data_IF_576794291285
#
_entry.id   IF_576794291285
#
_cell.length_a   1.000
_cell.length_b   1.000
_cell.length_c   1.000
_cell.angle_alpha   90.00
_cell.angle_beta   90.00
_cell.angle_gamma   90.00
#
_symmetry.space_group_name_H-M   'P 1'
#
loop_
_entity.id
_entity.type
_entity.pdbx_description
1 polymer ?
#
# COMPACT_ATOMS: atom_id res chain seq x y z
N UNK A 1 -27.82 -10.31 -1.47
CA UNK A 1 -27.83 -11.88 -1.18
C UNK A 1 -29.44 -12.03 -1.27
N UNK A 2 -30.32 -11.86 -0.68
CA UNK A 2 -31.81 -12.15 -0.61
C UNK A 2 -32.45 -12.22 -1.84
N UNK A 3 -32.04 -10.67 -2.46
CA UNK A 3 -33.09 -10.48 -3.79
C UNK A 3 -32.57 -11.64 -5.03
N UNK A 4 -31.40 -11.95 -4.74
CA UNK A 4 -30.64 -12.88 -6.10
C UNK A 4 -31.24 -14.54 -5.94
N UNK A 5 -31.26 -14.72 -4.48
CA UNK A 5 -31.81 -16.40 -3.81
C UNK A 5 -33.36 -16.23 -4.21
N UNK A 6 -33.99 -14.87 -4.34
CA UNK A 6 -35.51 -15.14 -4.13
C UNK A 6 -35.93 -14.69 -5.86
N UNK A 7 -35.03 -14.44 -6.65
CA UNK A 7 -35.59 -13.90 -8.82
C UNK A 7 -34.87 -15.50 -9.14
N UNK A 8 -33.31 -15.83 -8.77
CA UNK A 8 -33.07 -16.72 -9.30
C UNK A 8 -32.75 -18.14 -9.03
N UNK A 9 -32.78 -18.16 -7.91
CA UNK A 9 -32.51 -19.64 -6.93
C UNK A 9 -31.01 -19.48 -6.66
N UNK A 10 -30.53 -21.32 -5.64
CA UNK A 10 -29.17 -20.70 -5.23
C UNK A 10 -27.95 -21.26 -6.11
N UNK A 11 -28.62 -21.41 -7.47
CA UNK A 11 -27.20 -21.70 -8.06
C UNK A 11 -26.68 -20.46 -8.60
N UNK A 12 -27.20 -19.56 -8.49
CA UNK A 12 -26.91 -18.14 -8.80
C UNK A 12 -26.47 -17.47 -7.50
N UNK A 13 -26.55 -17.38 -6.43
CA UNK A 13 -25.83 -17.54 -5.28
C UNK A 13 -24.65 -18.03 -5.29
N UNK A 14 -24.68 -19.27 -5.28
CA UNK A 14 -22.92 -19.99 -5.77
C UNK A 14 -22.50 -19.45 -6.95
N UNK A 15 -22.68 -19.18 -8.35
CA UNK A 15 -21.88 -18.36 -9.41
C UNK A 15 -21.29 -17.04 -8.71
N UNK A 16 -22.77 -16.26 -8.10
CA UNK A 16 -22.07 -14.50 -7.82
C UNK A 16 -21.66 -14.76 -6.65
N UNK A 17 -21.45 -15.45 -5.72
CA UNK A 17 -20.79 -15.20 -4.14
C UNK A 17 -19.13 -14.47 -4.25
N UNK A 18 -18.08 -14.44 -5.42
CA UNK A 18 -17.44 -13.89 -5.63
C UNK A 18 -17.88 -12.15 -5.51
N UNK A 19 -18.25 -12.00 -6.91
CA UNK A 19 -18.93 -10.65 -6.56
C UNK A 19 -19.13 -10.04 -5.43
N UNK A 20 -20.32 -10.81 -4.75
CA UNK A 20 -21.05 -10.15 -3.86
C UNK A 20 -20.00 -10.04 -2.90
N UNK A 21 -19.65 -10.50 -2.57
CA UNK A 21 -18.35 -10.60 -1.76
C UNK A 21 -16.89 -9.37 -1.47
N UNK A 22 -17.13 -9.21 -2.84
CA UNK A 22 -15.84 -8.30 -3.32
C UNK A 22 -16.71 -6.94 -3.08
N UNK A 23 -17.57 -6.68 -3.14
CA UNK A 23 -19.02 -5.55 -2.87
C UNK A 23 -18.45 -4.94 -1.26
N UNK A 24 -18.38 -6.15 -0.42
CA UNK A 24 -17.59 -5.92 1.01
C UNK A 24 -16.28 -4.68 1.39
N UNK A 25 -15.61 -4.77 -0.41
CA UNK A 25 -14.45 -3.63 -0.07
C UNK A 25 -15.32 -2.49 -0.69
N UNK A 26 -16.10 -2.18 -0.96
CA UNK A 26 -16.81 -0.89 -0.94
C UNK A 26 -17.21 0.01 0.04
N UNK A 27 -17.45 -1.09 1.01
CA UNK A 27 -17.90 -0.52 2.44
C UNK A 27 -16.76 0.13 3.29
N UNK A 28 -16.94 1.71 3.32
CA UNK A 28 -16.03 2.01 4.14
C UNK A 28 -15.27 1.74 5.52
N UNK A 29 -14.33 0.82 5.59
CA UNK A 29 -13.63 0.56 7.07
C UNK A 29 -13.38 1.56 8.04
N UNK A 30 -14.09 1.71 8.98
CA UNK A 30 -14.38 2.59 10.28
C UNK A 30 -12.81 2.75 10.39
N UNK A 31 -11.91 4.18 10.00
CA UNK A 31 -11.23 4.83 10.02
C UNK A 31 -10.58 4.42 11.04
N UNK A 32 -11.04 4.69 12.50
CA UNK A 32 -10.88 4.59 13.71
C UNK A 32 -10.13 2.78 13.98
N UNK A 33 -10.83 2.30 13.71
CA UNK A 33 -9.86 0.89 14.05
C UNK A 33 -8.64 -0.07 12.61
N UNK A 34 -8.67 0.98 11.53
CA UNK A 34 -7.35 1.05 10.83
C UNK A 34 -6.62 1.84 11.30
N UNK A 35 -6.67 2.98 11.78
CA UNK A 35 -5.66 4.07 12.34
C UNK A 35 -4.42 3.37 12.86
N UNK A 36 -4.95 2.68 14.25
CA UNK A 36 -3.76 2.02 14.73
C UNK A 36 -2.69 1.21 14.53
N UNK A 37 -3.51 0.62 13.81
CA UNK A 37 -2.34 -0.57 12.29
C UNK A 37 -1.78 0.11 11.62
N UNK A 38 -2.37 0.94 10.93
CA UNK A 38 -1.41 2.29 9.99
C UNK A 38 -0.74 2.74 10.29
N UNK A 39 -0.67 3.58 11.49
CA UNK A 39 0.24 3.85 12.47
C UNK A 39 1.49 3.42 12.55
N UNK A 40 1.80 2.12 12.89
CA UNK A 40 2.31 1.08 13.03
C UNK A 40 2.84 0.56 12.15
N UNK A 41 2.36 0.09 10.77
CA UNK A 41 2.64 -0.29 9.74
C UNK A 41 3.98 0.91 9.11
N UNK A 42 3.79 2.56 9.44
CA UNK A 42 3.92 3.76 9.00
C UNK A 42 5.29 3.94 9.41
N UNK A 43 5.13 3.61 11.09
CA UNK A 43 6.57 3.68 11.98
C UNK A 43 7.45 2.75 11.87
N UNK A 44 7.13 1.66 11.54
CA UNK A 44 8.04 0.45 10.82
C UNK A 44 8.73 1.01 9.85
N UNK A 45 7.84 1.33 8.71
CA UNK A 45 8.65 1.63 6.99
C UNK A 45 9.45 2.88 7.13
N UNK A 46 8.89 3.70 7.72
CA UNK A 46 10.10 4.83 8.62
C UNK A 46 11.34 5.09 9.05
N UNK A 47 10.76 3.59 10.21
CA UNK A 47 12.10 3.09 10.90
C UNK A 47 13.42 2.36 10.23
N UNK A 48 12.97 1.89 9.21
CA UNK A 48 13.89 0.93 8.40
C UNK A 48 14.04 1.83 7.22
N UNK A 49 13.66 2.61 6.64
CA UNK A 49 13.75 3.59 5.76
C UNK A 49 15.34 4.89 5.92
N UNK A 50 15.28 5.07 7.18
CA UNK A 50 15.64 6.15 7.81
C UNK A 50 17.13 4.93 7.87
N UNK A 51 17.04 3.87 8.98
CA UNK A 51 18.55 2.82 8.70
C UNK A 51 19.34 3.00 7.65
N UNK A 52 18.12 2.41 6.54
CA UNK A 52 18.91 2.66 5.13
C UNK A 52 19.87 3.63 4.69
N UNK A 53 18.63 4.69 4.97
CA UNK A 53 19.40 6.39 4.38
C UNK A 53 20.70 6.61 5.28
N UNK A 54 20.72 6.21 6.53
CA UNK A 54 21.52 6.60 7.65
C UNK A 54 22.94 6.34 7.26
N UNK A 55 22.77 3.79 7.26
CA UNK A 55 23.73 3.18 6.68
C UNK A 55 24.26 3.80 4.71
N UNK A 56 23.48 4.77 4.07
CA UNK A 56 24.02 5.24 3.21
C UNK A 56 24.94 6.65 2.91
N UNK A 57 24.84 6.88 4.22
CA UNK A 57 25.51 8.24 4.98
C UNK A 57 24.89 9.55 4.87
N UNK A 58 23.52 9.50 4.76
CA UNK A 58 22.42 10.73 4.45
C UNK A 58 22.49 10.85 6.06
N UNK A 59 22.76 12.41 6.58
CA UNK A 59 22.15 13.23 7.85
C UNK A 59 20.76 13.06 7.64
N UNK A 60 19.99 11.89 8.06
CA UNK A 60 18.52 11.73 8.09
C UNK A 60 18.27 11.61 9.28
N UNK A 61 17.71 12.36 10.83
CA UNK A 61 17.12 12.27 11.58
C UNK A 61 15.32 12.05 11.65
N UNK A 62 14.82 11.24 12.36
CA UNK A 62 13.41 11.10 12.92
C UNK A 62 12.93 11.35 14.38
N UNK A 63 12.07 11.63 14.53
CA UNK A 63 11.45 12.31 15.12
C UNK A 63 9.91 11.15 15.05
N UNK A 64 9.40 10.72 15.83
CA UNK A 64 8.00 10.06 15.88
C UNK A 64 7.46 9.97 14.03
N UNK A 65 7.23 10.93 13.81
CA UNK A 65 6.39 10.68 12.38
C UNK A 65 7.05 12.02 11.65
N UNK A 66 8.04 12.58 12.42
CA UNK A 66 8.52 13.19 11.26
C UNK A 66 10.12 13.32 11.12
N UNK A 67 10.48 13.13 9.78
CA UNK A 67 11.97 13.67 8.93
C UNK A 67 12.24 14.69 9.12
N UNK A 68 13.41 15.09 9.84
CA UNK A 68 14.56 15.89 9.50
C UNK A 68 15.46 15.51 8.72
N UNK A 69 15.54 16.06 7.27
CA UNK A 69 17.05 16.35 6.64
C UNK A 69 17.66 17.26 6.87
N UNK A 70 18.88 16.98 6.07
CA UNK A 70 19.91 18.40 6.48
C UNK A 70 19.54 19.38 5.74
N UNK A 71 19.84 20.51 6.38
CA UNK A 71 19.08 21.81 6.18
C UNK A 71 17.85 22.61 6.68
N UNK A 72 17.83 21.75 7.83
CA UNK A 72 16.37 21.92 8.96
C UNK A 72 15.50 21.95 8.29
N UNK A 73 15.02 20.90 7.24
CA UNK A 73 13.61 20.81 6.88
C UNK A 73 13.08 19.63 7.36
N UNK A 74 11.80 19.64 7.59
CA UNK A 74 10.82 18.69 8.16
C UNK A 74 10.41 17.68 7.30
N UNK A 75 10.02 17.09 7.06
CA UNK A 75 9.46 16.06 6.09
C UNK A 75 8.47 15.19 7.11
N UNK A 76 6.96 15.57 6.97
CA UNK A 76 5.82 14.74 7.34
C UNK A 76 5.80 13.37 6.85
N UNK A 77 6.06 12.56 7.19
CA UNK A 77 6.02 10.87 6.69
C UNK A 77 4.55 10.81 6.52
N UNK A 78 3.28 11.36 7.21
CA UNK A 78 2.35 10.93 7.41
C UNK A 78 1.49 11.55 5.83
N UNK A 79 2.20 12.93 5.46
CA UNK A 79 1.62 13.43 4.37
C UNK A 79 2.71 12.61 3.07
N UNK A 80 3.85 12.37 2.93
CA UNK A 80 4.61 12.15 1.77
C UNK A 80 3.89 10.70 1.38
N UNK A 81 4.21 9.96 2.19
CA UNK A 81 4.03 8.56 1.94
C UNK A 81 2.79 7.72 2.86
N UNK A 82 1.61 8.05 3.09
CA UNK A 82 0.75 7.53 3.70
C UNK A 82 0.36 5.96 3.52
N UNK A 83 1.13 4.86 2.73
CA UNK A 83 1.28 3.78 2.42
C UNK A 83 -0.31 3.07 2.85
N UNK A 84 -1.16 3.95 3.10
CA UNK A 84 -2.29 3.62 3.23
C UNK A 84 -3.53 3.42 2.04
N UNK A 85 -3.17 4.15 1.33
CA UNK A 85 -4.07 4.18 0.12
C UNK A 85 -3.36 2.80 -0.98
N UNK A 86 -2.06 2.85 -0.49
CA UNK A 86 -1.52 1.48 -1.31
C UNK A 86 -1.97 0.10 -0.92
N UNK A 87 -2.09 0.46 0.19
CA UNK A 87 -2.59 -0.76 1.37
C UNK A 87 -4.05 -1.26 0.87
N UNK A 88 -4.71 -0.06 0.88
CA UNK A 88 -6.07 -0.01 0.93
C UNK A 88 -6.95 -0.79 -0.76
N UNK A 89 -5.77 -0.07 -1.83
CA UNK A 89 -5.88 -0.28 -2.79
C UNK A 89 -5.39 -1.67 -3.65
N UNK A 90 -4.42 -2.02 -2.93
CA UNK A 90 -3.86 -3.14 -3.68
C UNK A 90 -4.60 -4.55 -3.00
N UNK A 91 -4.86 -4.49 -1.50
CA UNK A 91 -5.52 -5.71 -0.87
C UNK A 91 -7.14 -6.25 -2.08
N UNK A 92 -7.67 -5.38 -2.49
CA UNK A 92 -8.84 -5.39 -3.12
C UNK A 92 -8.07 -6.27 -4.66
N UNK A 93 -7.34 -5.73 -4.59
CA UNK A 93 -7.01 -5.96 -6.63
C UNK A 93 -6.17 -7.41 -6.54
N UNK A 94 -5.09 -7.73 -5.34
CA UNK A 94 -4.41 -8.24 -5.07
C UNK A 94 -5.90 -10.03 -4.75
N UNK A 95 -6.51 -9.43 -4.20
CA UNK A 95 -7.84 -10.71 -3.84
C UNK A 95 -8.30 -11.24 -5.55
N UNK A 96 -8.87 -9.79 -6.18
CA UNK A 96 -9.02 -9.88 -7.75
C UNK A 96 -8.51 -10.92 -8.49
N UNK A 97 -7.05 -10.62 -8.92
CA UNK A 97 -6.06 -11.57 -9.16
C UNK A 97 -5.79 -12.57 -8.78
N UNK A 98 -6.12 -12.81 -7.64
CA UNK A 98 -5.88 -14.45 -6.58
C UNK A 98 -6.93 -15.19 -7.25
N UNK A 99 -7.99 -14.56 -7.09
CA UNK A 99 -9.36 -15.55 -7.82
C UNK A 99 -9.59 -15.72 -9.07
N UNK A 100 -8.90 -14.78 -10.29
CA UNK A 100 -8.78 -15.22 -11.48
C UNK A 100 -7.81 -16.16 -11.93
N UNK A 101 -6.45 -15.49 -11.45
CA UNK A 101 -4.87 -16.40 -11.91
C UNK A 101 -4.91 -18.05 -11.18
N UNK A 102 -5.58 -18.08 -9.92
CA UNK A 102 -5.47 -19.30 -9.10
C UNK A 102 -7.05 -20.03 -8.62
N UNK A 103 -6.41 -21.46 -9.32
CA UNK A 103 -7.45 -22.28 -9.14
C UNK A 103 -7.60 -22.66 -7.39
N UNK A 104 -6.26 -22.94 -6.99
CA UNK A 104 -6.09 -23.87 -5.60
C UNK A 104 -6.35 -22.92 -4.73
N UNK A 105 -7.15 -22.89 -3.87
CA UNK A 105 -6.94 -22.20 -2.25
C UNK A 105 -5.75 -21.47 -1.48
N UNK A 106 -4.95 -22.63 -1.67
CA UNK A 106 -3.58 -22.20 -1.10
C UNK A 106 -2.70 -21.16 -1.53
N UNK A 107 -2.94 -21.04 -2.80
CA UNK A 107 -2.57 -20.24 -3.52
C UNK A 107 -2.94 -19.17 -3.55
N UNK A 108 -3.86 -19.10 -3.77
CA UNK A 108 -4.90 -17.89 -3.13
C UNK A 108 -4.46 -17.27 -1.83
N UNK A 109 -4.38 -17.99 -0.76
CA UNK A 109 -4.22 -17.57 0.73
C UNK A 109 -2.86 -16.62 0.18
N UNK A 110 -1.97 -17.63 -0.40
CA UNK A 110 -0.32 -17.16 -0.55
C UNK A 110 0.02 -15.74 -1.34
N UNK A 111 -1.21 -15.35 -2.29
CA UNK A 111 -1.38 -14.55 -2.94
C UNK A 111 -1.52 -13.40 -1.97
N UNK A 112 -2.91 -13.87 -2.20
CA UNK A 112 -2.87 -12.82 -0.91
C UNK A 112 -2.16 -12.07 0.42
N UNK A 113 -1.80 -12.85 1.04
CA UNK A 113 -0.64 -12.32 2.01
C UNK A 113 0.40 -11.63 1.83
N UNK A 114 0.83 -12.17 0.39
CA UNK A 114 2.16 -11.93 -0.33
C UNK A 114 1.74 -10.23 -0.73
N UNK A 115 0.00 -9.67 -0.90
CA UNK A 115 0.24 -8.34 -1.14
C UNK A 115 0.80 -7.21 0.19
N UNK A 116 0.44 -7.88 1.30
CA UNK A 116 0.99 -6.83 2.67
C UNK A 116 2.89 -6.79 2.30
N UNK A 117 3.44 -7.71 1.82
CA UNK A 117 5.10 -7.07 2.40
C UNK A 117 5.14 -6.67 0.84
N UNK A 118 4.82 -6.97 -0.32
CA UNK A 118 4.97 -6.23 -1.48
C UNK A 118 4.33 -5.21 -1.48
N UNK A 119 3.49 -5.02 -0.62
CA UNK A 119 2.62 -3.25 -0.19
C UNK A 119 3.68 -2.45 0.53
N UNK A 120 4.46 -3.64 1.86
CA UNK A 120 5.40 -2.23 2.49
C UNK A 120 6.43 -2.08 2.12
N UNK A 121 7.23 -3.10 0.88
CA UNK A 121 8.34 -2.25 0.30
C UNK A 121 7.81 -1.36 -0.64
N UNK A 122 7.00 -1.67 -1.59
CA UNK A 122 6.67 -0.25 -2.31
C UNK A 122 6.40 0.99 -1.74
N UNK A 123 6.18 0.96 -0.60
CA UNK A 123 6.03 2.25 0.45
C UNK A 123 7.29 2.69 0.46
N UNK A 124 8.30 1.59 1.04
CA UNK A 124 9.88 1.52 1.90
C UNK A 124 10.44 2.43 0.55
N UNK A 125 10.37 1.82 -1.06
CA UNK A 125 10.75 2.48 -1.76
C UNK A 125 10.63 4.04 -2.27
N UNK A 126 9.29 3.94 -1.99
CA UNK A 126 8.63 5.74 -2.30
C UNK A 126 9.01 6.96 -1.01
N UNK A 127 9.15 6.25 -0.06
CA UNK A 127 9.75 7.04 1.20
C UNK A 127 11.62 7.33 1.19
N UNK A 128 12.34 6.48 0.40
CA UNK A 128 13.52 6.48 0.43
C UNK A 128 13.51 7.58 -0.79
N UNK A 129 12.89 7.63 -1.71
CA UNK A 129 12.87 8.02 -3.06
C UNK A 129 12.37 9.43 -2.74
N UNK A 130 11.46 9.42 -2.13
CA UNK A 130 11.00 10.99 -1.62
C UNK A 130 12.08 11.37 -0.50
N UNK A 131 12.68 10.81 0.05
CA UNK A 131 13.86 11.80 1.18
C UNK A 131 14.85 11.72 0.00
N UNK A 132 15.60 11.63 -1.00
CA UNK A 132 16.74 11.60 -1.21
C UNK A 132 16.41 12.95 -2.54
N UNK A 133 15.16 12.56 -2.97
CA UNK A 133 14.53 14.02 -3.50
C UNK A 133 14.76 15.36 -3.16
N UNK A 134 14.16 14.95 -1.89
CA UNK A 134 14.21 16.25 -0.55
C UNK A 134 15.17 16.90 -0.11
N UNK A 135 16.50 15.85 -0.10
CA UNK A 135 17.70 16.12 -0.37
C UNK A 135 18.52 16.78 -1.36
N UNK A 136 17.96 15.89 -2.50
CA UNK A 136 18.61 16.51 -3.96
C UNK A 136 18.33 18.04 -4.77
N UNK A 137 17.45 18.21 -4.63
CA UNK A 137 16.34 18.90 -5.44
C UNK A 137 15.62 20.50 -4.27
N UNK A 138 14.46 19.88 -3.61
CA UNK A 138 13.10 20.37 -2.64
C UNK A 138 12.70 19.56 -2.30
N UNK A 139 11.92 19.81 -0.50
CA UNK A 139 11.17 19.07 -0.51
C UNK A 139 9.63 19.42 -0.70
N UNK A 140 9.39 20.37 -1.16
CA UNK A 140 7.83 20.92 -2.04
C UNK A 140 8.05 20.15 -3.28
N UNK A 141 8.90 20.44 -4.08
CA UNK A 141 8.92 19.22 -5.38
C UNK A 141 9.03 17.98 -4.93
N UNK A 142 9.45 17.49 -4.04
CA UNK A 142 9.60 15.54 -3.49
C UNK A 142 8.58 15.57 -2.88
N UNK A 143 7.19 16.22 -2.34
CA UNK A 143 6.08 15.91 -1.51
C UNK A 143 4.83 16.30 -2.48
N UNK A 144 5.05 17.58 -3.18
CA UNK A 144 4.12 17.96 -4.50
C UNK A 144 3.80 18.07 -5.15
N UNK A 145 5.19 17.76 -6.22
CA UNK A 145 5.59 17.28 -7.82
C UNK A 145 4.96 16.56 -8.60
N UNK A 146 5.20 16.64 -9.55
CA UNK A 146 4.75 15.69 -10.77
C UNK A 146 5.58 13.83 -10.44
N UNK A 147 6.42 14.11 -9.76
CA UNK A 147 7.22 13.07 -9.36
C UNK A 147 6.42 12.71 -8.30
N UNK A 148 6.40 12.94 -7.18
CA UNK A 148 5.64 12.36 -6.45
C UNK A 148 4.42 11.20 -6.42
N UNK A 149 3.38 11.90 -7.63
CA UNK A 149 2.43 11.08 -8.18
C UNK A 149 2.63 10.10 -8.80
N UNK A 150 3.83 10.42 -9.98
CA UNK A 150 4.48 9.08 -10.62
C UNK A 150 5.17 7.81 -10.52
N UNK A 151 5.50 8.46 -8.66
CA UNK A 151 6.06 7.32 -7.96
C UNK A 151 5.43 6.64 -6.96
N UNK A 152 3.97 7.40 -6.54
CA UNK A 152 3.06 6.46 -6.68
C UNK A 152 2.27 5.44 -7.30
N UNK A 153 2.25 5.77 -8.62
CA UNK A 153 1.94 4.55 -9.65
C UNK A 153 2.79 3.85 -10.45
N UNK A 154 3.81 4.32 -10.44
CA UNK A 154 5.17 3.33 -10.49
C UNK A 154 5.26 2.19 -9.70
N UNK A 155 4.93 2.43 -8.27
CA UNK A 155 5.30 1.39 -7.43
C UNK A 155 3.91 0.80 -7.13
N UNK A 156 2.85 1.27 -7.00
CA UNK A 156 1.50 0.58 -7.47
C UNK A 156 1.43 -0.27 -8.53
N UNK A 157 1.75 0.06 -9.57
CA UNK A 157 2.36 -0.67 -11.40
C UNK A 157 3.11 -2.26 -11.07
N UNK A 158 4.20 -1.57 -10.66
CA UNK A 158 5.15 -2.74 -9.90
C UNK A 158 4.67 -3.43 -8.99
N UNK A 159 3.86 -3.13 -8.11
CA UNK A 159 3.40 -4.21 -6.87
C UNK A 159 2.35 -4.95 -7.66
N UNK A 160 1.42 -4.45 -8.20
CA UNK A 160 0.82 -5.46 -9.72
C UNK A 160 1.16 -6.67 -10.77
N UNK A 161 2.64 -6.48 -11.21
CA UNK A 161 3.09 -7.08 -11.57
C UNK A 161 4.02 -7.95 -11.11
N UNK A 162 4.18 -7.55 -10.07
CA UNK A 162 4.84 -8.52 -9.07
C UNK A 162 3.61 -9.78 -8.49
N UNK A 163 2.65 -9.12 -8.10
CA UNK A 163 1.64 -10.49 -7.88
C UNK A 163 0.83 -11.41 -9.07
N UNK A 164 1.22 -10.55 -9.96
CA UNK A 164 0.92 -11.03 -11.38
C UNK A 164 1.72 -12.10 -11.75
N UNK A 165 3.45 -11.86 -11.21
CA UNK A 165 4.67 -12.73 -11.52
C UNK A 165 4.42 -14.17 -10.30
N UNK A 166 3.71 -13.87 -9.19
CA UNK A 166 3.79 -14.77 -8.11
C UNK A 166 2.37 -15.88 -8.52
N UNK A 167 1.21 -15.56 -8.91
CA UNK A 167 0.37 -16.48 -9.33
C UNK A 167 0.70 -16.73 -10.55
#
# INVERSE_FOLDING_TARGET
>A
MACVLALRGPGWVKALRFPLAYLLFMVPLPISWATPVIVKLQLLVSTIGVRLLQGGGSAVFREGNVLTVPRDRSLFVAEACSGITSLITLIPIGVFIAYFTEVVSWRRAVLVVSVLPIALAGNLIRVILTVVLATSVDVEFATKGPLHEWAGVATYVLGCLCLLGIG
#
